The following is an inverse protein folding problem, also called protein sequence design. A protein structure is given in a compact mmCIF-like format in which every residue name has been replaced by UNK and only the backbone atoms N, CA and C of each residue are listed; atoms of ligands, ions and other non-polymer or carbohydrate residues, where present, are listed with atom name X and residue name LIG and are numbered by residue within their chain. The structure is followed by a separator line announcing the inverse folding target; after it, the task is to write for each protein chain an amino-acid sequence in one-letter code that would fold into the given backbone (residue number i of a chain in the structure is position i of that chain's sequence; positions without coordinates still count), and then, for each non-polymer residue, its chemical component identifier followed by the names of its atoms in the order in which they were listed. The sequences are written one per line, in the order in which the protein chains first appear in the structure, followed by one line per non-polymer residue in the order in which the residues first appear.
data_IF_664572321478
#
_entry.id   IF_664572321478
#
_cell.length_a   1.000
_cell.length_b   1.000
_cell.length_c   1.000
_cell.angle_alpha   90.00
_cell.angle_beta   90.00
_cell.angle_gamma   90.00
#
_symmetry.space_group_name_H-M   'P 1'
#
loop_
_entity.id
_entity.type
_entity.pdbx_description
1 polymer ?
#
# COMPACT_ATOMS: atom_id res chain seq x y z
N UNK A 1 -29.25 -13.59 1.66
CA UNK A 1 -28.22 -13.33 0.07
C UNK A 1 -27.18 -13.09 0.67
N UNK A 2 -26.31 -13.85 -0.40
CA UNK A 2 -24.91 -13.73 -0.08
C UNK A 2 -24.42 -12.55 -0.53
N UNK A 3 -23.91 -11.65 0.02
CA UNK A 3 -23.20 -10.69 -0.28
C UNK A 3 -21.87 -10.61 -1.74
N UNK A 4 -22.25 -9.67 -2.69
CA UNK A 4 -21.61 -10.04 -3.67
C UNK A 4 -19.93 -9.51 -3.32
N UNK A 5 -19.27 -10.11 -3.03
CA UNK A 5 -17.73 -9.50 -2.76
C UNK A 5 -16.98 -9.57 -1.18
N UNK A 6 -16.20 -10.63 -1.16
CA UNK A 6 -15.54 -11.16 -0.54
C UNK A 6 -13.59 -11.38 -0.85
N UNK A 7 -13.09 -11.46 -0.10
CA UNK A 7 -11.14 -11.53 -0.43
C UNK A 7 -10.71 -12.65 0.41
N UNK A 8 -10.08 -13.29 -0.27
CA UNK A 8 -9.09 -14.25 0.40
C UNK A 8 -7.99 -13.45 0.74
N UNK A 9 -7.52 -13.66 2.44
CA UNK A 9 -6.33 -12.76 2.47
C UNK A 9 -5.63 -13.87 3.56
N UNK A 10 -4.62 -14.90 2.94
CA UNK A 10 -4.23 -16.27 3.71
C UNK A 10 -5.16 -17.29 3.87
N UNK A 11 -5.46 -17.34 5.23
CA UNK A 11 -6.13 -18.25 5.78
C UNK A 11 -7.72 -17.89 5.95
N UNK A 12 -7.61 -16.59 6.18
CA UNK A 12 -9.02 -15.06 6.31
C UNK A 12 -9.79 -15.36 5.29
N UNK A 13 -10.85 -15.29 5.45
CA UNK A 13 -11.73 -14.62 4.88
C UNK A 13 -12.30 -12.88 4.91
N UNK A 14 -12.22 -12.15 4.31
CA UNK A 14 -12.67 -10.96 4.39
C UNK A 14 -13.65 -10.66 3.77
N UNK A 15 -15.01 -10.11 4.63
CA UNK A 15 -16.55 -9.77 3.91
C UNK A 15 -16.76 -7.83 4.66
N UNK A 16 -16.94 -7.42 3.07
CA UNK A 16 -16.73 -6.19 3.22
C UNK A 16 -18.90 -5.76 3.76
N UNK A 17 -18.48 -5.46 5.22
CA UNK A 17 -20.20 -4.89 5.29
C UNK A 17 -21.54 -4.20 4.52
N UNK A 18 -22.25 -4.62 4.23
CA UNK A 18 -23.45 -4.04 3.45
C UNK A 18 -24.53 -4.14 3.94
N UNK A 19 -25.27 -2.88 3.48
CA UNK A 19 -26.62 -2.48 4.43
C UNK A 19 -27.76 -3.97 3.51
N UNK A 20 -28.62 -4.35 4.63
CA UNK A 20 -29.57 -5.31 4.08
C UNK A 20 -29.29 -6.76 4.51
N UNK A 21 -28.27 -7.09 5.04
CA UNK A 21 -27.78 -8.37 5.25
C UNK A 21 -28.46 -8.46 6.95
N UNK A 22 -29.22 -9.97 7.33
CA UNK A 22 -29.23 -9.90 8.00
C UNK A 22 -29.35 -10.83 9.06
N UNK A 23 -28.15 -11.96 8.58
CA UNK A 23 -27.53 -12.92 9.41
C UNK A 23 -26.01 -12.99 8.65
N UNK A 24 -24.98 -12.16 9.48
CA UNK A 24 -23.31 -12.13 9.10
C UNK A 24 -22.66 -13.29 9.54
N UNK A 25 -23.38 -13.96 10.24
CA UNK A 25 -23.24 -15.69 11.26
C UNK A 25 -23.33 -16.38 10.36
N UNK A 26 -24.82 -16.81 9.66
CA UNK A 26 -24.78 -17.36 8.58
C UNK A 26 -23.79 -17.18 6.88
N UNK A 27 -23.57 -16.18 6.81
CA UNK A 27 -23.31 -15.27 5.58
C UNK A 27 -21.58 -15.95 5.75
N UNK A 28 -20.82 -16.34 7.10
CA UNK A 28 -19.54 -16.63 7.61
C UNK A 28 -19.25 -18.05 7.31
N UNK A 29 -20.59 -18.65 8.14
CA UNK A 29 -21.02 -20.37 8.35
C UNK A 29 -20.88 -21.05 6.66
N UNK A 30 -21.29 -19.93 5.76
CA UNK A 30 -21.55 -20.68 4.04
C UNK A 30 -20.45 -20.68 3.59
N UNK A 31 -19.41 -19.42 3.88
CA UNK A 31 -18.15 -18.96 3.16
C UNK A 31 -17.19 -19.68 3.59
N UNK A 32 -17.49 -20.49 4.87
CA UNK A 32 -15.83 -21.14 5.20
C UNK A 32 -16.24 -22.53 4.86
N UNK A 33 -17.43 -23.16 4.31
CA UNK A 33 -18.06 -24.14 3.58
C UNK A 33 -17.50 -24.03 1.73
N UNK A 34 -17.52 -23.16 1.30
CA UNK A 34 -17.25 -22.68 0.12
C UNK A 34 -15.40 -22.94 -0.11
N UNK A 35 -15.15 -22.29 1.17
CA UNK A 35 -13.50 -22.42 1.44
C UNK A 35 -13.04 -23.13 2.61
N UNK A 36 -12.77 -24.38 2.11
CA UNK A 36 -12.13 -25.46 3.62
C UNK A 36 -10.64 -25.00 4.41
N UNK A 37 -9.75 -24.11 3.11
CA UNK A 37 -9.22 -24.04 3.62
C UNK A 37 -8.90 -22.81 4.35
N UNK A 38 -9.98 -22.00 4.79
CA UNK A 38 -10.32 -20.73 5.22
C UNK A 38 -10.39 -20.80 6.72
N UNK A 39 -9.88 -20.44 7.88
CA UNK A 39 -9.69 -20.63 9.36
C UNK A 39 -11.01 -20.01 10.01
N UNK A 40 -10.98 -18.82 9.20
CA UNK A 40 -12.23 -17.69 10.06
C UNK A 40 -12.47 -16.77 8.91
N UNK A 41 -13.80 -16.20 9.15
CA UNK A 41 -14.40 -14.90 8.60
C UNK A 41 -14.45 -13.83 9.23
N UNK A 42 -13.80 -12.33 8.62
CA UNK A 42 -14.40 -11.44 9.27
C UNK A 42 -14.67 -10.50 8.57
N UNK A 43 -15.62 -9.71 9.38
CA UNK A 43 -16.65 -8.42 8.97
C UNK A 43 -15.80 -7.29 8.86
N UNK A 44 -15.59 -6.54 7.53
CA UNK A 44 -14.64 -5.36 7.64
C UNK A 44 -15.35 -4.11 7.28
N UNK A 45 -15.63 -3.41 8.29
CA UNK A 45 -16.54 -2.00 8.61
C UNK A 45 -16.05 -0.99 7.56
N UNK A 46 -14.14 -1.12 7.53
CA UNK A 46 -13.42 0.12 7.08
C UNK A 46 -12.23 0.00 7.87
N UNK A 47 -11.95 1.53 8.15
CA UNK A 47 -10.37 1.73 8.50
C UNK A 47 -10.45 2.99 9.86
N UNK A 48 -10.03 2.89 11.48
CA UNK A 48 -9.81 4.40 11.73
C UNK A 48 -8.64 4.69 11.78
N UNK A 49 -8.50 6.00 12.40
CA UNK A 49 -6.95 6.79 12.77
C UNK A 49 -6.15 6.77 11.79
N UNK A 50 -4.75 7.01 12.40
CA UNK A 50 -4.08 7.68 11.55
C UNK A 50 -2.86 6.41 11.06
N UNK A 51 -2.96 5.17 11.95
CA UNK A 51 -2.72 4.20 11.22
C UNK A 51 -3.40 3.32 10.23
N UNK A 52 -4.52 3.51 10.15
CA UNK A 52 -5.65 2.90 9.33
C UNK A 52 -6.30 1.72 9.92
N UNK A 53 -6.01 1.71 11.12
CA UNK A 53 -6.41 0.27 11.80
C UNK A 53 -8.00 -0.12 11.18
N UNK A 54 -7.69 -1.56 10.38
CA UNK A 54 -9.13 -2.38 10.23
C UNK A 54 -10.40 -2.12 11.50
N UNK A 55 -11.88 -2.06 10.95
CA UNK A 55 -12.70 -2.48 11.79
C UNK A 55 -12.86 -3.60 11.46
N UNK A 56 -12.56 -4.44 12.41
CA UNK A 56 -13.71 -6.15 12.13
C UNK A 56 -13.50 -6.96 13.04
N UNK A 57 -14.63 -7.74 12.90
CA UNK A 57 -15.14 -8.68 13.88
C UNK A 57 -15.23 -10.17 12.68
N UNK A 58 -15.32 -11.40 14.00
CA UNK A 58 -15.24 -12.76 13.63
C UNK A 58 -16.68 -12.73 13.56
N UNK A 59 -17.05 -13.38 12.58
CA UNK A 59 -18.33 -13.41 12.56
C UNK A 59 -18.49 -15.26 11.89
N UNK A 60 -17.43 -15.66 11.81
CA UNK A 60 -17.22 -17.32 11.78
C UNK A 60 -16.49 -17.80 12.10
N UNK A 61 -15.85 -19.06 12.61
CA UNK A 61 -14.57 -19.90 12.38
C UNK A 61 -14.62 -21.11 12.74
N UNK A 62 -13.74 -22.09 12.25
CA UNK A 62 -13.21 -23.15 12.66
C UNK A 62 -12.56 -23.97 13.73
N UNK A 63 -13.29 -23.57 14.78
CA UNK A 63 -12.41 -23.45 16.10
C UNK A 63 -12.33 -22.26 17.02
N UNK A 64 -11.73 -22.62 18.18
CA UNK A 64 -10.86 -21.74 18.41
C UNK A 64 -9.63 -20.69 17.53
N UNK A 65 -9.63 -19.69 17.97
CA UNK A 65 -9.08 -18.63 16.97
C UNK A 65 -7.56 -18.23 18.02
N UNK A 66 -6.33 -18.90 17.95
CA UNK A 66 -5.28 -18.54 19.09
C UNK A 66 -4.29 -17.40 18.24
N UNK A 67 -4.52 -17.16 16.78
CA UNK A 67 -4.01 -16.40 16.58
C UNK A 67 -4.91 -15.71 15.22
N UNK A 68 -4.66 -14.23 14.88
CA UNK A 68 -5.01 -13.78 13.36
C UNK A 68 -3.96 -13.50 12.57
N UNK A 69 -2.75 -13.87 12.65
CA UNK A 69 -1.50 -13.81 11.87
C UNK A 69 -2.00 -14.91 10.82
N UNK A 70 -1.65 -14.85 9.37
CA UNK A 70 -1.31 -15.14 8.05
C UNK A 70 -0.65 -14.55 7.14
N UNK A 71 0.24 -15.69 6.32
CA UNK A 71 1.04 -15.26 5.04
C UNK A 71 0.13 -15.25 3.66
N UNK A 72 -0.31 -14.31 3.44
CA UNK A 72 -0.91 -14.10 2.16
C UNK A 72 -0.01 -14.17 0.79
N UNK A 73 0.03 -14.70 -0.14
CA UNK A 73 0.92 -14.65 -1.24
C UNK A 73 0.28 -14.20 -2.57
N UNK A 74 0.68 -12.80 -3.15
CA UNK A 74 0.83 -12.24 -4.24
C UNK A 74 1.95 -12.14 -4.79
N UNK A 75 1.60 -11.95 -6.19
CA UNK A 75 2.48 -12.26 -6.57
C UNK A 75 3.86 -12.42 -6.62
N UNK A 76 4.46 -13.46 -6.58
CA UNK A 76 5.27 -14.61 -5.98
C UNK A 76 5.89 -14.08 -4.41
N UNK A 77 5.68 -13.12 -4.12
CA UNK A 77 5.73 -12.28 -2.77
C UNK A 77 5.26 -13.32 -1.72
N UNK A 78 5.63 -12.83 -0.80
CA UNK A 78 4.60 -13.17 0.80
C UNK A 78 4.51 -12.59 1.80
N UNK A 79 3.37 -11.84 1.95
CA UNK A 79 3.15 -10.95 3.16
C UNK A 79 2.74 -11.27 4.48
N UNK A 80 3.41 -11.62 5.88
CA UNK A 80 3.13 -11.92 6.97
C UNK A 80 1.82 -10.79 7.44
N UNK A 81 0.78 -10.50 8.43
CA UNK A 81 0.23 -9.88 8.86
C UNK A 81 -0.85 -10.70 9.73
N UNK A 82 -1.04 -9.63 10.56
CA UNK A 82 -2.56 -9.69 11.58
C UNK A 82 -3.61 -9.27 10.78
N UNK A 83 -4.33 -9.97 10.31
CA UNK A 83 -5.77 -9.69 9.77
C UNK A 83 -6.61 -8.95 10.75
N UNK A 84 -6.73 -9.02 11.76
CA UNK A 84 -7.15 -7.71 12.77
C UNK A 84 -6.97 -6.79 13.15
N UNK A 85 -5.15 -6.28 12.63
CA UNK A 85 -5.02 -5.05 12.96
C UNK A 85 -4.25 -4.27 11.78
N UNK A 86 -3.83 -5.00 10.72
CA UNK A 86 -3.46 -4.48 9.27
C UNK A 86 -4.26 -4.49 8.22
N UNK A 87 -4.12 -3.28 7.65
CA UNK A 87 -5.04 -3.34 6.31
C UNK A 87 -4.24 -3.90 4.84
N UNK A 88 -4.68 -5.26 4.51
CA UNK A 88 -3.73 -5.60 2.68
C UNK A 88 -4.93 -5.00 1.82
N UNK A 89 -4.23 -3.83 0.84
CA UNK A 89 -4.92 -3.49 -0.44
C UNK A 89 -4.50 -4.54 -1.36
N UNK A 90 -5.42 -5.72 -1.78
CA UNK A 90 -5.22 -6.47 -3.08
C UNK A 90 -4.95 -5.66 -4.62
N UNK A 91 -6.40 -4.70 -4.61
CA UNK A 91 -6.95 -3.57 -5.62
C UNK A 91 -5.79 -3.25 -6.36
N UNK A 92 -4.19 -2.95 -5.54
CA UNK A 92 -3.21 -2.26 -6.17
C UNK A 92 -2.11 -2.96 -7.22
N UNK A 93 -2.59 -4.34 -7.22
CA UNK A 93 -2.29 -5.29 -7.62
C UNK A 93 -1.09 -5.08 -8.77
N UNK A 94 -1.83 -4.89 -9.95
CA UNK A 94 -1.46 -4.26 -11.62
C UNK A 94 -0.23 -2.93 -11.22
N UNK A 95 -0.59 -2.42 -10.09
CA UNK A 95 0.95 -0.78 -9.29
C UNK A 95 1.62 -1.24 -8.95
N UNK A 96 1.70 -2.28 -8.64
CA UNK A 96 2.88 -3.22 -7.38
C UNK A 96 3.80 -3.47 -8.89
N UNK A 97 3.20 -4.40 -9.71
CA UNK A 97 4.01 -5.02 -10.30
C UNK A 97 4.68 -3.98 -11.49
N UNK A 98 3.99 -2.61 -12.10
CA UNK A 98 4.54 -1.51 -12.86
C UNK A 98 5.30 -1.18 -12.04
N UNK A 99 5.32 -0.78 -10.53
CA UNK A 99 6.36 -0.71 -10.26
C UNK A 99 7.63 -1.14 -10.10
N UNK A 100 7.44 -2.34 -9.60
CA UNK A 100 8.65 -3.13 -9.68
C UNK A 100 9.19 -3.20 -11.40
N UNK A 101 8.44 -3.18 -12.64
CA UNK A 101 9.03 -3.48 -13.84
C UNK A 101 10.00 -2.18 -14.10
N UNK A 102 9.54 -1.02 -14.04
CA UNK A 102 10.67 0.09 -13.99
C UNK A 102 11.77 0.12 -13.03
N UNK A 103 11.88 -0.36 -11.66
CA UNK A 103 13.03 -0.02 -11.17
C UNK A 103 14.29 -1.18 -11.75
N UNK A 104 15.18 -0.31 -12.02
CA UNK A 104 16.42 -1.41 -12.58
C UNK A 104 17.75 0.12 -11.78
N UNK A 105 18.59 -0.56 -11.47
CA UNK A 105 19.83 -0.31 -10.80
C UNK A 105 19.71 1.22 -10.75
N UNK A 106 18.70 1.42 -9.68
CA UNK A 106 18.48 2.73 -9.11
C UNK A 106 18.44 2.63 -7.75
N UNK A 107 18.61 4.31 -6.31
CA UNK A 107 18.32 3.53 -5.33
C UNK A 107 16.42 4.21 -5.03
N UNK A 108 15.51 3.54 -5.05
CA UNK A 108 14.52 4.04 -4.40
C UNK A 108 13.89 3.83 -2.74
N UNK A 109 12.84 5.13 -2.56
CA UNK A 109 12.64 5.09 -1.07
C UNK A 109 11.09 5.29 -1.60
N UNK A 110 10.91 3.99 -0.59
CA UNK A 110 9.12 4.25 -0.42
C UNK A 110 8.75 4.54 1.11
N UNK A 111 7.98 6.43 0.95
CA UNK A 111 7.81 6.73 2.62
C UNK A 111 6.89 6.00 3.26
N UNK A 112 6.07 5.04 2.70
CA UNK A 112 4.79 4.69 3.71
C UNK A 112 4.69 3.28 3.02
N UNK A 113 6.09 2.64 3.52
CA UNK A 113 6.19 1.55 3.11
C UNK A 113 4.94 -0.08 3.62
N UNK A 114 4.37 0.77 4.71
CA UNK A 114 3.08 -0.49 5.53
C UNK A 114 4.08 -1.36 6.29
N UNK A 115 3.84 -2.95 5.78
CA UNK A 115 3.96 -4.24 5.48
C UNK A 115 5.17 -4.36 4.24
N UNK A 116 5.53 -3.57 3.39
CA UNK A 116 6.40 -3.68 1.95
C UNK A 116 5.63 -4.02 1.23
N UNK A 117 4.41 -3.41 0.85
CA UNK A 117 3.17 -3.02 -0.15
C UNK A 117 4.30 -2.89 -1.28
N UNK A 118 4.88 -2.44 -1.69
CA UNK A 118 6.03 -1.41 -2.76
C UNK A 118 7.16 -1.95 -3.08
N UNK A 119 7.68 -1.85 -1.37
CA UNK A 119 8.83 -2.38 -1.21
C UNK A 119 9.46 -3.78 -1.37
N UNK A 120 8.74 -4.93 -1.35
CA UNK A 120 8.85 -6.27 -1.28
C UNK A 120 8.69 -6.64 -2.35
N UNK A 121 8.05 -6.44 -3.22
CA UNK A 121 7.63 -6.71 -4.86
C UNK A 121 9.11 -5.85 -5.58
N UNK A 122 9.59 -5.13 -5.46
CA UNK A 122 10.47 -3.92 -6.31
C UNK A 122 11.52 -4.80 -5.48
N UNK A 123 11.88 -5.20 -4.28
CA UNK A 123 13.35 -5.61 -3.72
C UNK A 123 13.19 -7.11 -4.21
N UNK A 124 12.03 -7.89 -4.75
CA UNK A 124 11.96 -9.33 -5.59
C UNK A 124 11.82 -9.45 -7.11
N UNK A 125 11.11 -8.66 -7.59
CA UNK A 125 10.96 -8.38 -8.66
C UNK A 125 11.89 -7.17 -9.81
N UNK A 126 12.75 -6.91 -9.60
CA UNK A 126 13.68 -5.81 -9.62
C UNK A 126 14.85 -6.37 -9.30
N UNK A 127 16.25 -5.48 -10.42
CA UNK A 127 17.58 -5.43 -9.55
C UNK A 127 17.52 -4.19 -9.61
N UNK A 128 17.59 -3.38 -8.24
CA UNK A 128 17.81 -2.41 -7.52
C UNK A 128 18.93 -2.42 -7.20
N UNK A 129 19.48 -1.42 -6.73
CA UNK A 129 20.61 -0.79 -5.97
C UNK A 129 20.29 -1.29 -4.68
N UNK A 130 18.85 -0.13 -4.22
CA UNK A 130 18.85 -0.61 -3.16
C UNK A 130 17.42 0.39 -2.76
N UNK A 131 16.73 -0.33 -1.56
CA UNK A 131 15.82 0.02 -1.59
C UNK A 131 15.18 0.91 0.12
N UNK A 132 14.85 2.25 0.29
CA UNK A 132 14.85 2.36 1.47
C UNK A 132 13.66 2.74 2.10
N UNK A 133 13.00 1.93 3.12
CA UNK A 133 11.71 1.88 3.34
C UNK A 133 11.38 2.70 4.31
N UNK A 134 10.85 3.84 4.64
CA UNK A 134 9.97 4.10 6.00
C UNK A 134 8.84 4.09 6.41
N UNK A 135 8.35 3.66 7.17
CA UNK A 135 7.25 3.24 8.06
C UNK A 135 6.60 4.01 9.45
N UNK A 136 5.94 4.63 9.48
CA UNK A 136 5.40 5.12 10.70
C UNK A 136 5.01 4.21 11.48
N UNK A 137 3.89 3.22 11.35
CA UNK A 137 3.59 2.48 12.39
C UNK A 137 3.82 1.52 12.84
N UNK A 138 4.53 0.87 13.85
CA UNK A 138 5.58 0.06 14.74
C UNK A 138 5.54 -1.26 14.50
N UNK A 139 3.96 -1.69 14.12
CA UNK A 139 3.41 -2.90 14.34
C UNK A 139 3.60 -3.00 12.66
N UNK A 140 3.16 -2.20 11.90
CA UNK A 140 3.53 -2.10 10.05
C UNK A 140 4.67 -2.43 9.97
N UNK A 141 5.77 -1.87 10.45
CA UNK A 141 7.65 -2.00 10.26
C UNK A 141 7.59 -3.29 11.31
N UNK A 142 7.53 -3.57 12.08
CA UNK A 142 7.65 -4.84 12.48
C UNK A 142 7.21 -6.16 11.31
N UNK A 143 6.21 -6.13 10.89
CA UNK A 143 5.64 -7.05 9.62
C UNK A 143 6.62 -6.66 8.55
N UNK A 144 6.76 -5.12 8.23
CA UNK A 144 7.78 -5.20 7.27
C UNK A 144 9.31 -5.86 7.64
N UNK A 145 9.98 -5.95 8.12
CA UNK A 145 10.98 -6.44 8.84
C UNK A 145 11.12 -7.92 8.30
N UNK A 146 9.52 -8.72 9.26
CA UNK A 146 9.32 -9.73 9.21
C UNK A 146 9.39 -10.03 7.50
N UNK A 147 8.56 -9.73 6.59
CA UNK A 147 8.35 -9.67 5.39
C UNK A 147 9.66 -10.06 3.86
N UNK A 148 10.66 -8.67 4.66
CA UNK A 148 11.83 -8.36 4.02
C UNK A 148 12.59 -9.94 4.01
N UNK A 149 12.67 -10.45 5.51
CA UNK A 149 13.71 -11.84 5.69
C UNK A 149 12.59 -12.89 4.88
N UNK A 150 11.09 -13.00 4.92
CA UNK A 150 10.48 -14.08 4.13
C UNK A 150 10.52 -13.88 2.96
N UNK A 151 11.18 -13.22 2.37
CA UNK A 151 11.06 -12.99 0.75
C UNK A 151 12.75 -12.78 0.25
N UNK A 152 13.36 -12.91 1.49
CA UNK A 152 15.04 -12.93 1.11
C UNK A 152 15.43 -11.91 0.57
N UNK A 153 14.92 -10.71 1.04
CA UNK A 153 15.49 -9.69 0.73
C UNK A 153 16.35 -8.16 1.46
N UNK A 154 16.69 -9.06 2.51
CA UNK A 154 17.38 -8.69 3.33
C UNK A 154 18.92 -7.49 2.79
N UNK A 155 19.27 -8.17 2.19
CA UNK A 155 20.68 -7.28 1.09
C UNK A 155 20.40 -5.86 0.48
N UNK A 156 18.93 -5.71 0.00
CA UNK A 156 18.64 -5.10 -0.67
C UNK A 156 17.58 -3.65 0.20
N UNK A 157 16.88 -4.15 1.12
CA UNK A 157 15.98 -3.41 1.35
C UNK A 157 16.96 -2.92 3.15
N UNK A 158 16.59 -1.35 3.02
CA UNK A 158 17.09 -0.73 4.57
C UNK A 158 15.77 -0.38 4.96
N UNK A 159 15.63 -0.56 6.28
CA UNK A 159 14.23 -0.24 6.69
C UNK A 159 14.21 1.49 8.26
N UNK A 160 13.52 1.89 7.57
CA UNK A 160 13.16 3.15 8.94
C UNK A 160 11.77 3.21 9.73
N UNK A 161 11.90 3.54 10.78
CA UNK A 161 10.69 3.79 11.86
C UNK A 161 11.04 4.89 12.19
N UNK A 162 9.40 5.61 11.89
CA UNK A 162 9.36 6.78 12.11
C UNK A 162 8.66 7.80 10.43
N UNK A 163 8.09 8.80 10.98
CA UNK A 163 8.10 9.87 10.18
C UNK A 163 9.04 9.96 9.01
N UNK A 164 8.23 10.04 7.73
CA UNK A 164 9.20 10.46 6.42
C UNK A 164 9.53 11.79 6.10
N UNK A 165 8.93 12.37 7.13
CA UNK A 165 9.24 14.00 7.09
C UNK A 165 10.39 14.45 7.33
N UNK A 166 10.77 13.81 8.48
CA UNK A 166 11.88 14.07 9.10
C UNK A 166 13.49 12.73 8.47
N UNK A 167 13.18 11.47 8.29
CA UNK A 167 13.88 10.25 7.78
C UNK A 167 14.01 10.31 6.86
N UNK A 168 13.06 11.24 5.76
CA UNK A 168 13.74 10.74 4.11
C UNK A 168 15.01 11.35 3.99
N UNK A 169 15.83 10.83 3.49
CA UNK A 169 17.06 11.49 2.72
C UNK A 169 17.26 12.73 1.61
N UNK A 170 17.60 13.60 1.90
CA UNK A 170 17.84 14.38 0.64
C UNK A 170 18.86 13.78 -0.20
N UNK A 171 18.48 14.13 -1.60
CA UNK A 171 19.22 14.12 -3.06
C UNK A 171 19.92 12.84 -2.75
N UNK A 172 19.21 11.63 -2.32
CA UNK A 172 19.30 9.92 -2.50
C UNK A 172 18.73 9.74 -2.50
N UNK A 173 17.70 9.55 -3.56
CA UNK A 173 16.53 8.74 -4.52
C UNK A 173 17.00 9.17 -5.91
N UNK A 174 17.07 8.13 -6.37
CA UNK A 174 16.61 7.83 -8.14
C UNK A 174 14.94 7.92 -8.47
N UNK A 175 14.16 7.76 -6.84
CA UNK A 175 12.86 7.19 -7.42
C UNK A 175 12.28 6.95 -5.92
N UNK A 176 11.53 8.30 -5.83
CA UNK A 176 10.24 7.83 -4.59
C UNK A 176 9.09 7.85 -4.80
N UNK A 177 8.49 7.15 -4.24
CA UNK A 177 7.10 6.06 -4.12
C UNK A 177 6.76 7.18 -2.82
N UNK A 178 4.87 7.54 -3.14
CA UNK A 178 4.59 8.22 -2.44
C UNK A 178 3.48 7.41 -2.52
N UNK A 179 3.12 6.46 -1.27
CA UNK A 179 2.20 5.40 -1.66
C UNK A 179 0.55 5.28 -0.71
N UNK A 180 0.91 6.27 -0.21
CA UNK A 180 -0.47 7.17 0.49
C UNK A 180 -1.05 7.86 0.42
N UNK A 181 -2.50 7.74 -0.11
CA UNK A 181 -3.51 8.26 -0.83
C UNK A 181 -3.58 9.45 -0.01
N UNK A 182 -3.27 10.42 0.85
CA UNK A 182 -3.40 11.78 1.65
C UNK A 182 -1.90 11.96 2.28
N UNK A 183 -0.98 12.26 0.98
CA UNK A 183 0.49 12.29 1.24
C UNK A 183 1.15 13.63 0.79
N UNK A 184 0.01 14.58 0.55
CA UNK A 184 -0.05 15.62 -0.75
C UNK A 184 0.89 16.95 0.62
N UNK A 185 0.53 16.86 2.19
CA UNK A 185 1.53 17.65 2.55
C UNK A 185 3.04 16.61 3.06
N UNK A 186 3.51 15.98 2.38
CA UNK A 186 4.72 15.26 2.39
C UNK A 186 5.37 15.46 1.16
N UNK A 187 4.65 16.01 -0.47
CA UNK A 187 5.07 16.53 -1.35
C UNK A 187 6.64 17.21 -1.35
N UNK A 188 6.54 18.26 -0.05
CA UNK A 188 8.32 18.73 -0.33
C UNK A 188 9.48 17.76 0.54
N UNK A 189 9.16 17.17 1.34
CA UNK A 189 10.23 16.03 1.44
C UNK A 189 10.50 15.15 0.63
N UNK A 190 9.29 14.60 -0.41
CA UNK A 190 9.77 13.33 -1.27
C UNK A 190 10.30 13.82 -2.67
N UNK A 191 10.17 15.39 -2.86
CA UNK A 191 10.87 16.15 -4.08
C UNK A 191 12.29 16.38 -3.45
N UNK A 192 12.26 16.37 -2.15
CA UNK A 192 14.16 17.26 -1.80
C UNK A 192 14.61 15.58 -2.11
N UNK A 193 13.70 14.81 -1.48
CA UNK A 193 14.79 13.03 -1.44
C UNK A 193 14.98 12.98 -3.19
N UNK A 194 14.83 13.19 -4.25
CA UNK A 194 15.21 13.04 -5.37
C UNK A 194 16.34 13.36 -5.78
N UNK A 195 17.31 12.94 -6.54
CA UNK A 195 18.50 13.31 -7.20
C UNK A 195 17.77 13.36 -8.19
N UNK A 196 18.62 14.72 -8.74
CA UNK A 196 18.36 15.39 -10.41
C UNK A 196 18.36 14.43 -11.43
N UNK A 197 16.74 14.54 -12.06
CA UNK A 197 16.31 13.78 -13.15
C UNK A 197 15.60 12.31 -12.25
N UNK A 198 15.94 12.85 -11.19
CA UNK A 198 14.67 11.32 -10.34
C UNK A 198 13.06 11.21 -10.38
N UNK A 199 12.61 10.37 -10.25
CA UNK A 199 11.02 9.92 -10.83
C UNK A 199 10.37 9.95 -9.60
N UNK A 200 9.22 11.23 -9.36
CA UNK A 200 8.32 11.34 -8.13
C UNK A 200 6.94 9.77 -8.47
N UNK A 201 6.83 8.83 -7.77
CA UNK A 201 5.41 8.61 -7.88
C UNK A 201 4.17 9.11 -6.86
N UNK A 202 3.16 10.01 -6.81
CA UNK A 202 2.72 10.12 -6.42
C UNK A 202 0.96 9.30 -6.45
N UNK A 203 0.69 8.87 -5.28
CA UNK A 203 -0.39 8.28 -5.31
C UNK A 203 -1.79 9.24 -4.57
N UNK A 204 -2.72 9.70 -4.85
CA UNK A 204 -4.07 10.11 -4.18
C UNK A 204 -5.46 9.54 -4.26
N UNK A 205 -6.23 10.01 -3.32
CA UNK A 205 -7.56 9.79 -3.55
C UNK A 205 -8.25 10.86 -4.09
N UNK A 206 -8.58 11.29 -5.34
CA UNK A 206 -9.35 12.57 -6.27
C UNK A 206 -10.41 12.38 -6.65
N UNK A 207 -11.39 13.02 -6.85
CA UNK A 207 -12.84 13.10 -6.93
C UNK A 207 -12.59 12.95 -8.51
N UNK A 208 -13.29 12.57 -9.44
CA UNK A 208 -13.54 12.00 -10.45
C UNK A 208 -13.20 13.47 -11.41
N UNK A 209 -14.05 14.75 -10.99
CA UNK A 209 -14.47 16.04 -11.33
C UNK A 209 -13.04 16.86 -11.02
N UNK A 210 -11.77 16.52 -10.07
CA UNK A 210 -10.76 17.37 -10.44
C UNK A 210 -9.05 16.12 -10.72
N UNK A 211 -9.92 14.63 -11.49
CA UNK A 211 -8.70 14.25 -12.26
C UNK A 211 -8.96 14.44 -13.87
N UNK A 212 -7.67 15.17 -14.16
CA UNK A 212 -6.02 14.85 -13.51
C UNK A 212 -5.37 15.92 -12.87
N UNK A 213 -6.07 16.89 -13.25
CA UNK A 213 -5.69 18.42 -12.85
C UNK A 213 -5.41 18.86 -11.19
N UNK A 214 -5.77 18.08 -10.34
CA UNK A 214 -5.50 18.43 -9.16
C UNK A 214 -4.03 17.65 -8.82
N UNK A 215 -3.68 16.17 -8.58
CA UNK A 215 -2.67 15.88 -8.75
C UNK A 215 -1.44 16.19 -9.15
N UNK A 216 -1.76 16.46 -10.65
CA UNK A 216 -0.97 17.46 -11.43
C UNK A 216 -0.31 18.64 -10.91
N UNK A 217 -1.23 19.53 -10.78
CA UNK A 217 -0.74 20.97 -9.96
C UNK A 217 -0.62 20.93 -8.54
N UNK A 218 -0.46 20.03 -7.38
CA UNK A 218 -0.28 19.92 -6.35
C UNK A 218 1.68 19.01 -6.66
N UNK A 219 1.94 18.73 -7.36
CA UNK A 219 3.03 18.12 -7.65
C UNK A 219 4.10 19.64 -8.52
N UNK A 220 3.08 20.44 -9.29
CA UNK A 220 3.47 21.34 -10.24
C UNK A 220 3.94 22.59 -8.86
N UNK A 221 3.02 22.94 -7.76
CA UNK A 221 3.51 23.76 -6.66
C UNK A 221 4.30 23.48 -5.92
N UNK A 222 4.76 22.00 -5.13
CA UNK A 222 5.58 21.90 -4.92
C UNK A 222 6.89 21.64 -5.21
N UNK A 223 7.25 21.46 -6.78
CA UNK A 223 8.48 21.60 -7.16
C UNK A 223 8.53 23.04 -7.41
N UNK A 224 7.75 24.03 -7.73
CA UNK A 224 8.04 25.31 -8.36
C UNK A 224 8.68 26.00 -7.04
N UNK A 225 7.90 25.78 -5.69
CA UNK A 225 8.44 26.25 -4.16
C UNK A 225 9.71 25.62 -3.99
N UNK A 226 10.24 24.56 -4.43
CA UNK A 226 11.72 23.89 -3.92
C UNK A 226 12.66 24.45 -4.93
N UNK A 227 12.68 25.26 -6.31
CA UNK A 227 13.10 25.77 -7.15
C UNK A 227 13.86 24.62 -8.41
N UNK A 228 12.97 23.52 -8.47
CA UNK A 228 13.05 22.67 -9.04
C UNK A 228 12.18 22.17 -10.53
N UNK A 229 12.63 21.55 -11.10
CA UNK A 229 11.85 21.91 -12.74
C UNK A 229 11.41 20.54 -13.19
N UNK A 230 10.05 20.16 -14.01
CA UNK A 230 9.64 19.14 -14.14
C UNK A 230 9.75 18.99 -15.74
N UNK A 231 10.77 17.80 -15.74
CA UNK A 231 10.89 17.28 -17.42
C UNK A 231 9.63 16.50 -17.98
N UNK A 232 8.96 15.59 -17.29
CA UNK A 232 7.87 15.04 -17.79
C UNK A 232 6.93 14.71 -16.27
N UNK A 233 5.97 14.51 -16.73
CA UNK A 233 4.74 14.57 -15.73
C UNK A 233 3.47 14.00 -17.12
N UNK A 234 2.82 12.62 -16.01
CA UNK A 234 1.92 11.90 -16.35
C UNK A 234 0.80 11.20 -14.96
N UNK A 235 -0.22 11.49 -15.40
CA UNK A 235 -1.41 10.99 -14.35
C UNK A 235 -2.09 9.82 -15.22
N UNK A 236 -1.96 9.03 -14.23
CA UNK A 236 -3.34 7.82 -14.58
C UNK A 236 -4.28 7.53 -13.48
N UNK A 237 -5.28 6.56 -13.64
CA UNK A 237 -6.15 6.30 -12.83
C UNK A 237 -5.35 4.79 -12.87
N UNK A 238 -5.48 4.61 -11.24
CA UNK A 238 -5.02 3.08 -11.01
C UNK A 238 -6.56 2.13 -10.47
N UNK A 239 -7.62 2.95 -9.79
CA UNK A 239 -8.76 1.87 -9.38
C UNK A 239 -9.66 3.24 -9.13
N UNK A 240 -11.52 2.72 -8.97
CA UNK A 240 -12.26 3.75 -8.51
C UNK A 240 -11.74 2.93 -7.20
N UNK A 241 -11.78 4.02 -6.40
CA UNK A 241 -11.53 4.36 -4.71
C UNK A 241 -12.63 3.78 -3.96
N UNK A 242 -13.53 5.05 -4.08
CA UNK A 242 -15.16 4.94 -3.90
C UNK A 242 -16.14 5.67 -4.79
N UNK A 243 -17.27 5.92 -4.83
CA UNK A 243 -18.43 6.42 -5.15
C UNK A 243 -17.69 8.05 -5.66
N UNK A 244 -17.49 8.02 -7.29
CA UNK A 244 -16.98 9.37 -7.19
C UNK A 244 -15.67 9.71 -7.09
N UNK A 245 -15.08 8.64 -6.28
CA UNK A 245 -13.72 9.29 -5.79
C UNK A 245 -12.43 8.02 -6.93
N UNK A 246 -11.56 8.72 -7.09
CA UNK A 246 -10.44 7.81 -8.16
C UNK A 246 -9.48 8.02 -6.87
N UNK A 247 -8.37 6.72 -7.39
CA UNK A 247 -6.85 6.69 -7.07
C UNK A 247 -6.33 6.18 -8.18
N UNK A 248 -5.38 7.96 -8.22
CA UNK A 248 -4.60 7.63 -9.32
C UNK A 248 -3.02 7.76 -8.64
N UNK A 249 -2.77 7.80 -9.67
CA UNK A 249 -0.76 7.83 -9.37
C UNK A 249 -0.49 8.88 -10.56
N UNK A 250 0.49 9.99 -10.16
CA UNK A 250 1.21 11.07 -10.95
C UNK A 250 2.45 10.24 -10.88
N UNK A 251 2.68 10.41 -12.56
CA UNK A 251 4.56 9.77 -12.22
C UNK A 251 4.95 11.09 -13.06
N UNK A 252 6.34 11.62 -12.27
CA UNK A 252 6.65 13.27 -12.62
C UNK A 252 8.33 12.85 -12.62
N UNK A 253 9.57 13.19 -13.56
CA UNK A 253 10.92 13.47 -13.47
C UNK A 253 10.98 14.57 -13.29
N UNK A 254 11.60 14.85 -12.27
CA UNK A 254 12.01 15.99 -11.72
C UNK A 254 13.95 16.37 -11.54
N UNK A 255 14.37 17.23 -12.32
CA UNK A 255 15.51 18.03 -12.30
C UNK A 255 15.44 19.02 -10.97
#
# INVERSE_FOLDING_TARGET
MLPRGWRLLGDAIIVREKKGVDSWGLVGEALLEIYPRSRYVLLDRGTRGLFREPLREVIASRGAIDSFETVHRENGCRFKLDTMRISFSQGNFYEKQRLASLCRDEVVLDMFAGIGYFTVPIAVHSVVEKVIAIELNPLAYRYLEENIRLNRVEDRVETMLGDCKSLAPIDAADRVIMGYLSSQEYLDAGISALRSGGVLHYHEAVPETLYPARPTERIREAVSKLGRRIESITTRRVKKYSPGVLHSVTDARID
#
